data_IF_345297797067
#
_entry.id   IF_345297797067
#
_cell.length_a   1.000
_cell.length_b   1.000
_cell.length_c   1.000
_cell.angle_alpha   90.00
_cell.angle_beta   90.00
_cell.angle_gamma   90.00
#
_symmetry.space_group_name_H-M   'P 1'
#
loop_
_entity.id
_entity.type
_entity.pdbx_description
1 polymer ?
#
# COMPACT_ATOMS: atom_id res chain seq x y z
N UNK A 1 -46.47 -5.96 1.38
CA UNK A 1 -46.12 -5.37 2.38
C UNK A 1 -45.20 -6.72 2.88
N UNK A 2 -43.93 -7.04 2.34
CA UNK A 2 -43.22 -7.88 2.77
C UNK A 2 -41.76 -7.57 3.90
N UNK A 3 -42.10 -7.55 4.88
CA UNK A 3 -41.44 -6.76 6.02
C UNK A 3 -39.66 -7.67 6.13
N UNK A 4 -39.28 -6.47 5.77
CA UNK A 4 -37.70 -6.22 6.29
C UNK A 4 -36.52 -7.74 6.48
N UNK A 5 -36.23 -8.18 6.26
CA UNK A 5 -35.34 -9.18 5.85
C UNK A 5 -33.98 -9.26 6.81
N UNK A 6 -34.06 -8.35 8.19
CA UNK A 6 -32.65 -8.00 8.70
C UNK A 6 -33.13 -8.73 10.20
N UNK A 7 -33.70 -9.52 10.51
CA UNK A 7 -34.26 -10.31 12.11
C UNK A 7 -34.20 -11.76 11.40
N UNK A 8 -33.75 -11.95 9.93
CA UNK A 8 -33.91 -13.82 9.09
C UNK A 8 -32.28 -14.46 9.48
N UNK A 9 -31.80 -14.01 9.81
CA UNK A 9 -30.10 -14.19 9.63
C UNK A 9 -28.79 -14.65 11.08
N UNK A 10 -29.23 -14.24 11.96
CA UNK A 10 -28.62 -14.02 13.43
C UNK A 10 -29.17 -15.41 14.12
N UNK A 11 -30.23 -16.03 14.13
CA UNK A 11 -30.99 -16.88 14.85
C UNK A 11 -31.40 -18.21 13.62
N UNK A 12 -31.27 -18.40 12.67
CA UNK A 12 -31.78 -19.18 11.09
C UNK A 12 -30.69 -20.14 10.98
N UNK A 13 -29.93 -20.45 11.60
CA UNK A 13 -28.17 -21.51 11.31
C UNK A 13 -29.42 -22.53 11.26
N UNK A 14 -29.90 -23.22 12.12
CA UNK A 14 -30.76 -24.26 12.18
C UNK A 14 -32.14 -24.26 11.12
N UNK A 15 -32.60 -23.43 10.55
CA UNK A 15 -33.45 -23.41 10.02
C UNK A 15 -33.30 -23.23 8.33
N UNK A 16 -32.14 -22.94 7.93
CA UNK A 16 -31.24 -22.35 6.87
C UNK A 16 -30.75 -23.99 6.27
N UNK A 17 -29.98 -24.58 8.13
CA UNK A 17 -29.40 -25.63 7.74
C UNK A 17 -30.24 -26.99 6.99
N UNK A 18 -31.54 -26.77 8.09
CA UNK A 18 -33.05 -27.35 7.34
C UNK A 18 -33.21 -27.80 6.02
N UNK A 19 -33.55 -26.14 5.47
CA UNK A 19 -33.88 -25.63 3.81
C UNK A 19 -32.30 -26.74 3.28
N UNK A 20 -31.56 -26.32 3.54
CA UNK A 20 -30.20 -26.50 2.42
C UNK A 20 -30.48 -28.36 2.84
N UNK A 21 -30.48 -29.21 3.47
CA UNK A 21 -30.58 -30.43 3.67
C UNK A 21 -31.88 -31.31 3.00
N UNK A 22 -33.08 -30.37 2.91
CA UNK A 22 -33.99 -30.37 2.08
C UNK A 22 -33.75 -30.22 0.57
N UNK A 23 -33.57 -29.36 0.05
CA UNK A 23 -33.64 -28.63 -1.29
C UNK A 23 -31.69 -29.39 -1.82
N UNK A 24 -30.94 -29.89 -1.08
CA UNK A 24 -30.38 -30.39 -1.79
C UNK A 24 -30.21 -32.08 -2.04
N UNK A 25 -31.30 -32.52 -1.48
CA UNK A 25 -31.98 -33.98 -1.94
C UNK A 25 -32.61 -33.97 -3.53
N UNK A 26 -33.18 -32.42 -4.12
CA UNK A 26 -33.68 -32.23 -5.27
C UNK A 26 -33.00 -31.83 -6.02
N UNK A 27 -32.46 -32.51 -6.90
CA UNK A 27 -31.89 -31.79 -8.28
C UNK A 27 -31.86 -30.33 -8.98
N UNK A 28 -30.74 -29.26 -9.04
CA UNK A 28 -30.72 -28.06 -9.00
C UNK A 28 -31.25 -27.52 -8.01
N UNK A 29 -31.85 -27.89 -7.00
CA UNK A 29 -32.72 -27.37 -5.90
C UNK A 29 -31.93 -26.66 -4.90
N UNK A 30 -30.70 -26.63 -5.03
CA UNK A 30 -29.87 -25.67 -3.89
C UNK A 30 -29.06 -24.28 -4.87
N UNK A 31 -29.65 -24.22 -5.98
CA UNK A 31 -29.53 -23.29 -7.11
C UNK A 31 -29.94 -21.86 -6.32
N UNK A 32 -31.37 -21.84 -6.49
CA UNK A 32 -31.79 -20.55 -5.81
C UNK A 32 -31.37 -19.87 -4.78
N UNK A 33 -30.63 -20.82 -3.62
CA UNK A 33 -30.16 -20.75 -2.68
C UNK A 33 -28.60 -20.23 -2.62
N UNK A 34 -27.95 -20.58 -3.47
CA UNK A 34 -26.35 -19.86 -3.86
C UNK A 34 -26.94 -18.76 -4.34
N UNK A 35 -27.80 -18.54 -5.06
CA UNK A 35 -28.10 -16.95 -5.72
C UNK A 35 -28.45 -15.99 -4.70
N UNK A 36 -29.97 -16.64 -3.95
CA UNK A 36 -30.13 -15.33 -2.95
C UNK A 36 -28.92 -15.24 -1.71
N UNK A 37 -27.97 -16.07 -1.65
CA UNK A 37 -27.01 -15.98 -0.45
C UNK A 37 -26.12 -15.24 -0.97
N UNK A 38 -25.74 -15.01 -2.62
CA UNK A 38 -25.15 -13.96 -3.42
C UNK A 38 -25.79 -13.07 -3.51
N UNK A 39 -26.67 -12.65 -3.78
CA UNK A 39 -27.42 -10.99 -3.85
C UNK A 39 -27.39 -10.93 -2.52
N UNK A 40 -27.72 -11.32 -1.25
CA UNK A 40 -27.88 -10.88 -0.15
C UNK A 40 -26.60 -10.48 0.79
N UNK A 41 -25.29 -11.18 0.18
CA UNK A 41 -23.90 -10.37 0.31
C UNK A 41 -23.55 -9.25 -0.21
N UNK A 42 -23.86 -8.83 -1.43
CA UNK A 42 -23.30 -7.95 -2.68
C UNK A 42 -24.66 -6.59 -1.61
N UNK A 43 -25.62 -7.02 -1.52
CA UNK A 43 -26.81 -5.81 -1.14
C UNK A 43 -26.09 -5.63 0.45
N UNK A 44 -26.01 -6.36 1.33
CA UNK A 44 -25.74 -6.08 2.62
C UNK A 44 -24.40 -5.68 2.80
N UNK A 45 -23.57 -5.52 2.02
CA UNK A 45 -22.02 -4.90 1.91
C UNK A 45 -21.61 -4.05 1.24
N UNK A 46 -22.93 -3.87 0.55
CA UNK A 46 -23.22 -2.05 -0.22
C UNK A 46 -24.07 -1.19 0.77
N UNK A 47 -24.86 -2.00 1.17
CA UNK A 47 -25.57 -1.11 2.47
C UNK A 47 -24.78 -0.53 3.70
N UNK A 48 -24.08 -1.31 4.09
CA UNK A 48 -23.43 -1.11 5.14
C UNK A 48 -21.93 -0.42 4.82
N UNK A 49 -21.16 -0.45 3.95
CA UNK A 49 -20.84 0.39 3.16
C UNK A 49 -20.52 2.22 3.07
N UNK A 50 -22.49 1.83 2.23
CA UNK A 50 -22.88 3.84 1.66
C UNK A 50 -23.56 4.14 3.26
N UNK A 51 -24.04 2.95 4.43
CA UNK A 51 -24.24 3.70 5.97
C UNK A 51 -22.81 4.28 6.64
N UNK A 52 -21.67 4.00 6.37
CA UNK A 52 -20.53 4.27 7.13
C UNK A 52 -19.44 5.26 5.96
N UNK A 53 -20.13 5.68 4.79
CA UNK A 53 -18.90 6.60 3.89
C UNK A 53 -18.57 7.56 4.70
N UNK A 54 -19.38 8.63 4.93
CA UNK A 54 -18.90 9.59 5.47
C UNK A 54 -17.81 9.18 6.63
N UNK A 55 -17.64 8.16 7.46
CA UNK A 55 -16.38 8.51 8.55
C UNK A 55 -15.13 7.07 7.23
N UNK A 56 -15.54 6.72 6.00
CA UNK A 56 -14.72 5.57 5.84
C UNK A 56 -13.71 6.50 4.88
N UNK A 57 -14.70 7.68 4.12
CA UNK A 57 -13.63 8.32 3.10
C UNK A 57 -12.44 8.97 3.51
N UNK A 58 -12.10 9.03 5.02
CA UNK A 58 -11.01 9.88 5.59
C UNK A 58 -10.01 8.90 6.52
N UNK A 59 -10.78 7.48 6.76
CA UNK A 59 -9.87 6.79 7.43
C UNK A 59 -10.34 5.31 7.08
N UNK A 60 -8.58 5.15 6.16
CA UNK A 60 -8.27 3.88 5.76
C UNK A 60 -8.51 2.02 6.97
N UNK A 61 -8.77 2.74 8.13
CA UNK A 61 -8.66 1.62 9.15
C UNK A 61 -10.00 0.91 9.31
N UNK A 62 -11.07 2.01 9.43
CA UNK A 62 -12.40 1.86 9.72
C UNK A 62 -13.14 0.94 8.29
N UNK A 63 -12.47 1.96 6.97
CA UNK A 63 -12.87 1.28 5.59
C UNK A 63 -12.41 -0.62 5.50
N UNK A 64 -11.04 -1.28 6.39
CA UNK A 64 -10.36 -2.46 5.88
C UNK A 64 -11.35 -3.37 7.20
N UNK A 65 -11.81 -2.49 8.68
CA UNK A 65 -13.00 -3.42 9.57
C UNK A 65 -13.75 -3.69 8.88
N UNK A 66 -14.47 -3.27 7.94
CA UNK A 66 -15.81 -3.10 7.96
C UNK A 66 -15.75 -4.38 6.74
N UNK A 67 -14.83 -4.17 6.08
CA UNK A 67 -14.62 -5.52 4.99
C UNK A 67 -14.43 -6.79 5.45
N UNK A 68 -13.39 -6.45 6.53
CA UNK A 68 -13.44 -7.98 7.50
C UNK A 68 -14.08 -8.71 8.18
N UNK A 69 -15.96 -7.67 8.70
CA UNK A 69 -16.22 -7.90 9.35
C UNK A 69 -18.07 -8.38 8.37
N UNK A 70 -17.30 -8.24 7.16
CA UNK A 70 -18.70 -8.52 6.12
C UNK A 70 -18.15 -9.71 6.18
N UNK A 71 -16.79 -9.90 5.65
CA UNK A 71 -16.18 -11.25 5.61
C UNK A 71 -16.21 -12.52 6.71
N UNK A 72 -16.32 -11.65 7.78
CA UNK A 72 -16.26 -12.58 8.70
C UNK A 72 -17.54 -13.10 9.76
N UNK A 73 -18.71 -12.26 8.81
CA UNK A 73 -20.23 -12.51 9.20
C UNK A 73 -20.08 -13.71 8.04
N UNK A 74 -20.35 -13.37 7.21
CA UNK A 74 -20.65 -14.44 5.95
C UNK A 74 -20.24 -15.81 5.86
N UNK A 75 -18.56 -15.77 6.39
CA UNK A 75 -18.14 -16.81 6.47
C UNK A 75 -18.65 -17.58 8.12
N UNK A 76 -19.02 -17.42 9.10
CA UNK A 76 -19.47 -17.42 9.75
C UNK A 76 -20.72 -18.31 9.91
N UNK A 77 -21.59 -17.81 8.53
CA UNK A 77 -23.05 -18.11 8.54
C UNK A 77 -22.82 -19.34 7.58
N UNK A 78 -22.03 -19.42 6.70
CA UNK A 78 -21.45 -20.15 5.67
C UNK A 78 -20.90 -21.56 6.48
N UNK A 79 -20.44 -21.36 7.29
CA UNK A 79 -19.59 -22.57 8.50
C UNK A 79 -20.83 -23.02 8.89
N UNK A 80 -22.22 -22.26 9.83
CA UNK A 80 -23.20 -22.58 10.55
C UNK A 80 -24.25 -23.60 9.77
N UNK A 81 -24.77 -22.73 9.40
CA UNK A 81 -25.76 -23.29 8.31
C UNK A 81 -25.42 -24.25 7.33
N UNK A 82 -24.13 -23.96 6.39
CA UNK A 82 -23.96 -24.93 5.22
C UNK A 82 -23.14 -25.84 5.55
N UNK A 83 -22.24 -25.79 6.54
CA UNK A 83 -21.43 -27.04 6.84
C UNK A 83 -19.95 -26.76 5.93
N UNK A 84 -19.57 -25.59 5.97
CA UNK A 84 -18.63 -25.13 5.04
C UNK A 84 -19.08 -25.75 3.53
N UNK A 85 -19.72 -25.95 3.32
CA UNK A 85 -19.80 -26.47 1.74
C UNK A 85 -19.52 -25.99 0.64
N UNK A 86 -18.85 -26.40 -0.24
CA UNK A 86 -18.06 -25.84 -0.93
C UNK A 86 -18.68 -25.21 -2.21
N UNK A 87 -19.84 -25.11 -2.54
CA UNK A 87 -20.85 -24.35 -3.20
C UNK A 87 -20.35 -23.16 -2.74
N UNK A 88 -21.67 -23.50 -1.59
CA UNK A 88 -21.65 -21.44 -0.23
C UNK A 88 -20.60 -21.24 -0.37
N UNK A 89 -19.31 -21.42 -0.24
CA UNK A 89 -17.94 -20.99 -0.11
C UNK A 89 -17.57 -20.17 -1.04
N UNK A 90 -17.70 -20.82 -2.60
CA UNK A 90 -17.73 -20.45 -3.68
C UNK A 90 -18.78 -18.94 -3.89
N UNK A 91 -19.99 -18.94 -3.62
CA UNK A 91 -20.72 -18.42 -3.69
C UNK A 91 -20.14 -17.15 -2.65
N UNK A 92 -20.35 -17.58 -1.78
CA UNK A 92 -19.29 -16.38 -0.71
C UNK A 92 -18.43 -15.72 -1.34
N UNK A 93 -17.49 -16.24 -1.62
CA UNK A 93 -16.12 -15.66 -1.89
C UNK A 93 -16.62 -15.13 -3.49
N UNK A 94 -17.44 -15.53 -4.21
CA UNK A 94 -18.01 -14.25 -5.91
C UNK A 94 -18.63 -13.45 -5.63
N UNK A 95 -19.58 -13.18 -3.89
CA UNK A 95 -20.14 -12.30 -3.48
C UNK A 95 -19.34 -10.98 -2.76
N UNK A 96 -18.47 -11.63 -2.45
CA UNK A 96 -17.43 -11.18 -1.77
C UNK A 96 -16.53 -9.83 -2.85
N UNK A 97 -15.88 -11.00 -3.70
CA UNK A 97 -15.47 -9.82 -4.73
C UNK A 97 -16.22 -9.03 -5.37
N UNK A 98 -17.69 -9.38 -5.76
CA UNK A 98 -18.22 -8.49 -6.44
C UNK A 98 -18.28 -7.28 -5.26
N UNK A 99 -18.35 -7.06 -4.17
CA UNK A 99 -18.36 -5.91 -3.22
C UNK A 99 -17.16 -5.63 -3.05
N UNK A 100 -15.78 -6.34 -3.19
CA UNK A 100 -14.29 -5.26 -2.58
C UNK A 100 -13.97 -4.47 -4.27
N UNK A 101 -14.71 -5.39 -5.18
CA UNK A 101 -14.40 -4.42 -6.52
C UNK A 101 -15.35 -3.37 -7.29
N UNK A 102 -16.59 -3.44 -6.22
CA UNK A 102 -17.68 -2.24 -6.65
C UNK A 102 -16.77 -0.75 -6.46
N UNK A 103 -16.98 -0.34 -7.70
CA UNK A 103 -16.21 1.24 -7.95
C UNK A 103 -17.49 2.21 -7.45
N UNK A 104 -18.75 1.72 -7.40
CA UNK A 104 -20.06 2.62 -7.09
C UNK A 104 -19.57 3.13 -5.18
N UNK A 105 -18.82 2.11 -4.36
CA UNK A 105 -18.58 2.30 -3.36
C UNK A 105 -17.85 3.32 -3.19
N UNK A 106 -16.62 3.79 -4.00
CA UNK A 106 -15.43 4.89 -3.54
C UNK A 106 -15.19 5.03 -5.22
N UNK A 107 -15.15 5.77 -6.07
CA UNK A 107 -14.67 6.06 -7.22
C UNK A 107 -13.72 6.52 -7.11
N UNK A 108 -12.44 6.37 -7.89
CA UNK A 108 -11.17 6.39 -7.99
C UNK A 108 -11.33 7.54 -9.41
N UNK A 109 -10.42 8.21 -9.96
CA UNK A 109 -10.45 8.71 -10.93
C UNK A 109 -8.94 8.46 -11.72
N UNK A 110 -8.10 7.59 -12.28
CA UNK A 110 -7.12 7.33 -12.34
C UNK A 110 -6.60 8.24 -13.77
N UNK A 111 -5.49 8.68 -13.89
CA UNK A 111 -5.26 9.04 -15.40
C UNK A 111 -4.89 7.84 -15.36
N UNK A 112 -5.19 7.74 -16.86
CA UNK A 112 -4.29 6.25 -17.98
C UNK A 112 -2.91 6.86 -18.59
N UNK A 113 -1.86 6.19 -18.32
CA UNK A 113 -0.62 6.48 -18.76
C UNK A 113 -0.65 6.89 -20.41
N UNK A 114 -0.65 8.19 -20.51
CA UNK A 114 0.39 8.37 -21.11
C UNK A 114 1.39 9.76 -21.05
N UNK A 115 2.49 9.75 -21.65
CA UNK A 115 3.74 11.08 -21.55
C UNK A 115 2.83 12.30 -21.97
N UNK A 116 3.28 12.98 -20.59
CA UNK A 116 2.97 14.32 -20.88
C UNK A 116 2.21 15.35 -19.68
N UNK A 117 2.70 16.18 -19.15
CA UNK A 117 1.94 16.91 -18.14
C UNK A 117 1.32 17.88 -18.92
N UNK A 118 -0.05 17.75 -18.16
CA UNK A 118 -0.82 19.26 -18.37
C UNK A 118 -1.85 19.37 -16.96
N UNK A 119 -1.78 20.90 -16.74
CA UNK A 119 -2.23 21.22 -15.44
C UNK A 119 -3.89 20.90 -15.62
N UNK A 120 -3.97 20.91 -14.12
CA UNK A 120 -5.38 20.64 -13.78
C UNK A 120 -6.74 21.18 -13.94
N UNK A 121 -6.58 22.84 -14.58
CA UNK A 121 -7.36 23.22 -15.10
C UNK A 121 -7.29 23.12 -16.63
N UNK A 122 -6.35 22.57 -17.38
CA UNK A 122 -6.60 22.99 -18.96
C UNK A 122 -6.78 20.81 -19.01
N UNK A 123 -6.76 20.01 -18.65
CA UNK A 123 -6.46 18.81 -18.60
C UNK A 123 -8.52 18.72 -18.75
N UNK A 124 -9.66 19.21 -18.14
CA UNK A 124 -11.06 19.41 -18.23
C UNK A 124 -11.44 19.27 -19.66
N UNK A 125 -10.57 20.38 -20.55
CA UNK A 125 -11.24 20.74 -21.91
C UNK A 125 -10.64 19.85 -23.12
N UNK A 126 -9.10 19.26 -22.31
CA UNK A 126 -8.82 18.25 -23.41
C UNK A 126 -9.12 16.96 -23.58
N UNK A 127 -9.52 16.10 -22.10
CA UNK A 127 -10.89 15.29 -22.06
C UNK A 127 -11.83 15.00 -22.55
N UNK A 128 -12.40 15.85 -22.90
CA UNK A 128 -14.25 15.80 -23.74
C UNK A 128 -13.19 15.92 -25.42
N UNK A 129 -12.59 16.11 -25.59
CA UNK A 129 -11.91 15.41 -27.51
C UNK A 129 -11.24 15.03 -27.38
N UNK A 130 -10.44 14.14 -26.64
CA UNK A 130 -9.62 12.69 -26.78
C UNK A 130 -10.29 11.36 -26.50
N UNK A 131 -11.80 11.53 -26.60
CA UNK A 131 -12.37 10.08 -25.81
C UNK A 131 -11.83 9.05 -25.23
N UNK A 132 -10.88 9.40 -24.40
CA UNK A 132 -10.60 8.56 -23.23
C UNK A 132 -11.39 8.42 -21.95
N UNK A 133 -11.68 6.79 -22.62
CA UNK A 133 -12.54 6.26 -20.89
C UNK A 133 -12.02 6.36 -19.96
N UNK A 134 -12.19 7.21 -19.02
CA UNK A 134 -11.58 6.64 -17.47
C UNK A 134 -12.37 5.42 -16.82
N UNK A 135 -11.88 4.17 -16.69
CA UNK A 135 -12.85 3.19 -16.28
C UNK A 135 -13.21 3.85 -14.54
N UNK A 136 -14.19 3.63 -14.33
CA UNK A 136 -14.47 3.56 -12.38
C UNK A 136 -13.77 2.36 -11.90
N UNK A 137 -12.69 2.66 -11.08
CA UNK A 137 -11.74 1.66 -10.47
C UNK A 137 -11.72 1.57 -8.90
N UNK A 138 -12.55 0.93 -7.88
CA UNK A 138 -12.89 0.57 -6.93
C UNK A 138 -11.24 1.49 -5.70
N UNK A 139 -11.76 2.58 -4.89
CA UNK A 139 -10.62 2.90 -3.99
C UNK A 139 -9.77 1.61 -2.76
N UNK A 140 -10.71 0.95 -3.20
CA UNK A 140 -10.13 -0.81 -2.17
C UNK A 140 -8.86 -0.65 -2.28
N UNK A 141 -8.36 -0.91 -3.48
CA UNK A 141 -6.66 -1.06 -3.38
C UNK A 141 -5.31 -0.30 -2.84
N UNK A 142 -5.91 1.29 -3.33
CA UNK A 142 -5.35 2.02 -2.37
C UNK A 142 -5.83 2.15 -0.99
N UNK A 143 -6.83 2.10 -0.38
CA UNK A 143 -6.72 1.92 0.96
C UNK A 143 -6.37 0.90 1.83
N UNK A 144 -6.19 -0.33 1.34
CA UNK A 144 -5.53 -0.69 1.52
C UNK A 144 -4.06 -1.00 1.95
N UNK A 145 -3.69 -0.23 0.45
CA UNK A 145 -2.28 -0.32 0.76
C UNK A 145 -1.93 1.27 1.59
N UNK A 146 -2.59 2.30 1.81
CA UNK A 146 -2.72 3.03 2.59
C UNK A 146 -2.93 2.34 4.86
N UNK A 147 -3.45 1.51 4.59
CA UNK A 147 -3.83 1.02 5.92
C UNK A 147 -2.73 0.04 6.38
N UNK A 148 -2.06 -0.44 5.55
CA UNK A 148 -0.52 -1.34 5.64
C UNK A 148 0.70 -0.49 6.07
N UNK A 149 0.31 1.30 5.36
CA UNK A 149 1.47 1.92 5.86
C UNK A 149 1.17 2.86 7.03
N UNK A 150 0.51 2.79 7.13
CA UNK A 150 -0.37 3.31 8.92
C UNK A 150 0.78 1.88 9.75
N UNK A 151 -0.06 1.11 9.40
CA UNK A 151 0.98 -0.01 10.47
C UNK A 151 2.01 -0.43 10.51
N UNK A 152 2.99 -0.34 9.41
CA UNK A 152 4.26 -0.15 9.23
C UNK A 152 4.70 0.75 9.58
N UNK A 153 4.54 1.80 9.78
CA UNK A 153 5.26 3.17 9.95
C UNK A 153 4.83 3.38 11.73
N UNK A 154 5.97 4.27 12.14
CA UNK A 154 6.21 4.47 13.66
C UNK A 154 4.47 5.79 13.66
N UNK A 155 3.45 5.20 14.08
CA UNK A 155 2.56 6.00 14.34
C UNK A 155 1.56 5.62 15.77
N UNK A 156 1.18 6.95 16.16
CA UNK A 156 0.31 6.61 16.93
C UNK A 156 -0.23 5.36 17.54
N UNK A 157 -0.80 4.63 16.27
CA UNK A 157 -1.74 3.40 16.18
C UNK A 157 -0.74 2.39 16.52
N UNK A 158 0.95 2.13 15.56
CA UNK A 158 1.34 1.23 15.50
C UNK A 158 2.08 1.06 17.38
N UNK A 159 2.07 1.77 17.26
CA UNK A 159 2.63 2.44 19.27
C UNK A 159 1.33 1.51 20.19
N UNK A 160 0.79 1.58 19.96
CA UNK A 160 -0.16 1.06 21.18
C UNK A 160 -0.16 -0.70 20.56
N UNK A 161 -0.20 -1.22 19.52
CA UNK A 161 -0.16 -2.31 19.13
C UNK A 161 1.30 -3.24 19.31
N UNK A 162 1.08 -4.64 19.52
CA UNK A 162 2.32 -5.64 19.60
C UNK A 162 2.94 -5.85 18.37
N UNK A 163 3.90 -6.31 18.33
CA UNK A 163 4.60 -6.60 16.30
C UNK A 163 3.89 -7.65 16.36
N UNK A 164 3.24 -8.83 17.16
CA UNK A 164 2.21 -9.72 16.77
C UNK A 164 0.74 -9.45 16.06
N UNK A 165 -0.01 -8.26 17.04
CA UNK A 165 -0.81 -7.74 16.66
C UNK A 165 -1.12 -7.23 15.18
N UNK A 166 0.26 -6.33 15.25
CA UNK A 166 0.34 -5.70 13.74
C UNK A 166 0.54 -6.80 12.79
N UNK A 167 1.05 -7.89 12.54
CA UNK A 167 1.32 -8.85 12.18
C UNK A 167 0.07 -9.91 11.71
N UNK A 168 -1.07 -9.77 12.89
CA UNK A 168 -2.34 -10.23 12.59
C UNK A 168 -3.10 -9.54 11.71
N UNK A 169 -3.22 -8.30 11.92
CA UNK A 169 -4.00 -7.01 11.33
C UNK A 169 -3.20 -6.79 9.44
N UNK A 170 -2.04 -7.40 9.64
CA UNK A 170 -1.45 -7.39 8.18
C UNK A 170 -2.24 -8.76 7.57
N UNK A 171 -1.84 -9.80 7.75
CA UNK A 171 -2.43 -10.82 7.17
C UNK A 171 -4.25 -10.79 7.10
N UNK A 172 -4.86 -9.82 7.72
CA UNK A 172 -6.25 -9.70 7.92
C UNK A 172 -6.40 -8.96 6.40
N UNK A 173 -5.22 -8.12 6.08
CA UNK A 173 -5.60 -7.21 4.78
C UNK A 173 -5.06 -7.77 3.76
N UNK A 174 -4.08 -9.01 4.02
CA UNK A 174 -3.51 -9.81 2.88
C UNK A 174 -5.10 -10.94 2.29
N UNK A 175 -6.16 -10.99 3.54
CA UNK A 175 -7.07 -11.83 3.02
C UNK A 175 -8.07 -11.15 2.08
N UNK A 176 -8.18 -9.29 2.10
CA UNK A 176 -9.69 -8.90 1.63
C UNK A 176 -8.54 -8.54 -0.13
N UNK A 177 -7.08 -8.40 -0.14
CA UNK A 177 -6.16 -8.38 -1.14
C UNK A 177 -6.14 -9.53 -2.11
N UNK A 178 -6.91 -11.13 -1.65
CA UNK A 178 -6.68 -11.75 -2.38
C UNK A 178 -7.98 -11.66 -3.40
N UNK A 179 -8.92 -10.74 -3.18
CA UNK A 179 -10.26 -11.25 -3.61
C UNK A 179 -10.55 -9.64 -4.69
N UNK A 180 -9.27 -8.54 -4.38
CA UNK A 180 -8.93 -7.06 -5.17
C UNK A 180 -8.66 -7.89 -6.86
N UNK A 181 -9.59 -7.31 -7.46
CA UNK A 181 -9.28 -7.88 -9.06
C UNK A 181 -7.71 -6.72 -9.77
N UNK A 182 -8.02 -5.28 -9.28
CA UNK A 182 -6.38 -4.97 -9.92
C UNK A 182 -5.65 -4.56 -8.77
N UNK A 183 -4.78 -6.10 -8.90
CA UNK A 183 -3.61 -5.99 -7.84
C UNK A 183 -2.28 -4.30 -7.82
N UNK A 184 -2.30 -3.93 -9.30
CA UNK A 184 -1.39 -3.86 -9.68
C UNK A 184 -1.48 -1.86 -8.85
N UNK A 185 -2.53 -1.57 -8.72
CA UNK A 185 -3.07 -0.69 -8.18
C UNK A 185 -2.42 -0.58 -6.31
N UNK A 186 -2.82 -1.69 -5.63
CA UNK A 186 -2.44 -1.74 -4.64
C UNK A 186 -0.57 -2.01 -4.80
N UNK A 187 -0.11 -2.65 -5.65
CA UNK A 187 1.13 -2.69 -5.50
C UNK A 187 1.74 -1.41 -5.82
N UNK A 188 1.19 -0.28 -6.40
CA UNK A 188 1.63 1.02 -6.60
C UNK A 188 1.91 1.53 -5.52
N UNK A 189 0.79 1.82 -5.07
CA UNK A 189 0.51 2.45 -3.75
C UNK A 189 1.72 2.19 -2.94
N UNK A 190 1.68 0.48 -2.45
CA UNK A 190 2.94 0.38 -1.78
C UNK A 190 4.12 0.10 -1.99
N UNK A 191 4.33 0.26 -3.31
CA UNK A 191 5.72 0.39 -3.32
C UNK A 191 6.17 1.70 -2.84
N UNK A 192 5.00 2.81 -3.38
CA UNK A 192 5.49 4.60 -3.08
C UNK A 192 5.81 4.80 -1.83
N UNK A 193 4.79 4.25 -0.88
CA UNK A 193 4.64 4.01 0.73
C UNK A 193 5.97 3.20 1.35
N UNK A 194 6.49 2.12 0.95
CA UNK A 194 7.42 1.46 1.37
C UNK A 194 8.94 2.40 0.61
N UNK A 195 9.02 3.19 -0.53
CA UNK A 195 10.26 3.50 -0.42
C UNK A 195 10.14 5.09 0.42
N UNK A 196 9.12 5.44 0.32
CA UNK A 196 9.11 6.66 1.56
C UNK A 196 9.78 6.12 2.79
N UNK A 197 9.17 4.99 3.57
CA UNK A 197 9.75 4.56 4.69
C UNK A 197 11.10 4.18 4.91
N UNK A 198 11.80 3.42 3.90
CA UNK A 198 12.83 3.14 3.90
C UNK A 198 14.27 4.23 3.23
N UNK A 199 13.73 5.43 2.78
CA UNK A 199 14.42 6.48 2.32
C UNK A 199 14.36 7.35 3.96
N UNK A 200 13.50 7.43 4.36
CA UNK A 200 13.16 8.29 5.74
C UNK A 200 13.22 7.83 6.93
N UNK A 201 13.83 6.41 6.81
CA UNK A 201 14.27 5.17 8.01
C UNK A 201 12.69 5.34 9.02
N UNK A 202 11.50 5.07 8.78
CA UNK A 202 10.47 5.89 9.68
C UNK A 202 9.41 3.74 9.44
N UNK A 203 10.22 3.28 9.53
CA UNK A 203 9.55 1.77 9.49
C UNK A 203 9.97 1.95 10.65
N UNK A 204 8.62 0.96 11.61
CA UNK A 204 8.07 0.60 12.66
C UNK A 204 9.36 -0.90 13.30
N UNK A 205 8.76 -1.45 12.59
CA UNK A 205 9.71 -2.93 12.50
C UNK A 205 10.51 -3.52 11.10
N UNK A 206 11.70 -3.55 11.07
CA UNK A 206 12.42 -4.08 9.73
C UNK A 206 12.36 -5.40 9.40
N UNK A 207 11.75 -6.29 10.32
CA UNK A 207 11.76 -7.77 10.35
C UNK A 207 10.12 -7.80 9.62
N UNK A 208 9.35 -7.41 10.46
CA UNK A 208 7.86 -7.42 9.61
C UNK A 208 7.41 -6.69 8.11
N UNK A 209 8.65 -5.25 7.60
CA UNK A 209 8.58 -5.28 6.16
C UNK A 209 9.44 -6.47 5.95
N UNK A 210 10.14 -6.70 5.99
CA UNK A 210 10.59 -7.97 5.14
C UNK A 210 9.73 -9.03 4.62
N UNK A 211 9.10 -9.44 6.22
CA UNK A 211 7.77 -10.09 6.04
C UNK A 211 7.06 -10.09 5.02
N UNK A 212 6.03 -8.83 5.08
CA UNK A 212 5.36 -8.37 4.20
C UNK A 212 5.55 -8.34 2.81
N UNK A 213 6.96 -8.52 2.04
CA UNK A 213 7.30 -8.96 0.67
C UNK A 213 6.96 -10.17 0.90
N UNK A 214 7.13 -11.36 1.43
CA UNK A 214 6.81 -12.67 1.62
C UNK A 214 5.60 -12.92 1.12
N UNK A 215 5.15 -12.10 2.07
CA UNK A 215 3.44 -12.70 2.80
C UNK A 215 2.59 -11.93 1.32
N UNK A 216 3.16 -10.89 0.69
CA UNK A 216 2.60 -10.26 -0.90
C UNK A 216 3.25 -11.40 -1.88
N UNK A 217 3.92 -12.00 -1.89
CA UNK A 217 4.17 -13.06 -2.84
C UNK A 217 3.52 -14.70 -2.76
N UNK A 218 3.20 -15.05 -1.17
CA UNK A 218 2.19 -15.89 -1.25
C UNK A 218 0.71 -15.93 -1.45
N UNK A 219 0.46 -14.29 -1.20
CA UNK A 219 -0.55 -13.70 -1.80
C UNK A 219 -1.02 -13.66 -3.57
N UNK A 220 -0.07 -14.53 -4.30
CA UNK A 220 -0.12 -14.44 -5.50
C UNK A 220 -0.22 -12.92 -6.35
N UNK A 221 0.68 -11.80 -5.46
CA UNK A 221 0.80 -10.45 -5.97
C UNK A 221 1.65 -10.31 -7.28
N UNK A 222 1.70 -9.35 -8.11
CA UNK A 222 2.95 -9.44 -9.85
C UNK A 222 4.26 -10.10 -9.01
N UNK A 223 5.18 -11.19 -9.65
CA UNK A 223 6.19 -11.21 -9.00
C UNK A 223 7.22 -10.22 -9.48
N UNK A 224 6.98 -9.53 -10.39
CA UNK A 224 8.16 -8.38 -11.23
C UNK A 224 8.03 -6.99 -10.11
N UNK A 225 6.51 -6.59 -9.29
CA UNK A 225 6.49 -5.82 -8.50
C UNK A 225 7.17 -6.35 -7.06
N UNK A 226 6.41 -7.50 -6.62
CA UNK A 226 7.59 -8.15 -5.35
C UNK A 226 9.00 -8.49 -5.80
N UNK A 227 9.33 -8.46 -6.95
CA UNK A 227 11.01 -8.93 -6.69
C UNK A 227 11.50 -7.18 -6.54
N UNK A 228 11.14 -5.91 -7.24
CA UNK A 228 11.73 -5.05 -6.99
C UNK A 228 11.37 -4.63 -5.56
N UNK A 229 10.26 -4.94 -5.05
CA UNK A 229 10.25 -4.63 -3.53
C UNK A 229 11.74 -5.13 -2.63
N UNK A 230 11.79 -6.29 -2.65
CA UNK A 230 12.77 -7.41 -2.19
C UNK A 230 14.09 -6.52 -3.09
N UNK A 231 14.64 -6.20 -3.73
CA UNK A 231 15.74 -5.47 -4.44
C UNK A 231 15.85 -4.56 -3.41
N UNK A 232 14.64 -3.69 -3.06
CA UNK A 232 14.93 -1.89 -2.30
C UNK A 232 15.42 -2.71 -0.97
N UNK A 233 15.17 -3.35 -0.66
CA UNK A 233 15.86 -3.74 0.88
C UNK A 233 17.13 -4.01 0.58
N UNK A 234 17.69 -5.05 -0.35
CA UNK A 234 19.01 -5.22 -0.83
C UNK A 234 20.12 -4.14 -1.31
N UNK A 235 19.18 -3.07 -1.82
CA UNK A 235 19.92 -1.66 -2.04
C UNK A 235 19.86 -0.64 -1.11
N UNK A 236 19.29 -0.85 0.14
CA UNK A 236 19.55 0.02 1.65
C UNK A 236 20.38 -0.43 2.22
N UNK A 237 21.04 -2.06 2.04
CA UNK A 237 21.84 -2.42 2.98
C UNK A 237 23.12 -2.53 2.11
N UNK A 238 23.40 -2.27 1.10
CA UNK A 238 24.52 -1.87 0.32
C UNK A 238 24.98 -0.55 0.44
N UNK A 239 23.92 0.29 0.63
CA UNK A 239 23.82 1.74 0.50
C UNK A 239 24.38 1.68 1.49
N UNK A 240 23.96 1.67 3.16
CA UNK A 240 24.62 1.86 4.16
C UNK A 240 25.84 1.74 4.06
N UNK A 241 26.59 0.40 3.48
CA UNK A 241 27.78 -0.25 3.51
C UNK A 241 28.62 0.82 2.88
N UNK A 242 28.11 1.29 1.57
CA UNK A 242 28.92 2.92 0.89
C UNK A 242 28.60 3.59 1.74
N UNK A 243 27.89 4.29 2.21
CA UNK A 243 27.98 5.45 3.22
C UNK A 243 28.92 5.09 4.48
N UNK A 244 28.93 4.31 4.93
CA UNK A 244 30.40 4.19 5.86
C UNK A 244 31.46 4.19 5.48
N UNK A 245 31.64 3.52 4.52
CA UNK A 245 32.89 3.75 3.59
C UNK A 245 33.18 5.12 3.23
N UNK A 246 32.03 5.64 2.53
CA UNK A 246 32.58 7.23 2.23
C UNK A 246 33.03 8.06 3.56
N UNK A 247 31.99 8.02 4.59
CA UNK A 247 32.54 8.36 6.11
C UNK A 247 33.97 8.19 6.53
N UNK A 248 34.16 6.92 6.41
CA UNK A 248 35.28 6.53 6.84
C UNK A 248 36.55 7.10 5.96
N UNK A 249 36.74 7.39 5.00
CA UNK A 249 37.34 8.26 3.91
C UNK A 249 37.33 9.60 3.70
N UNK A 250 36.56 10.54 3.84
CA UNK A 250 36.78 11.73 4.67
C UNK A 250 36.79 11.70 6.11
N UNK A 251 36.64 10.95 7.24
CA UNK A 251 37.09 11.19 8.27
C UNK A 251 38.15 11.80 8.59
N UNK A 252 39.10 12.04 7.94
CA UNK A 252 40.50 12.88 8.34
C UNK A 252 40.27 14.18 7.38
N UNK A 253 39.74 13.94 6.37
CA UNK A 253 39.45 15.15 5.20
C UNK A 253 38.95 16.45 5.76
N UNK A 254 38.96 17.32 5.72
CA UNK A 254 38.41 18.70 5.57
C UNK A 254 37.68 19.09 4.43
N UNK A 255 36.02 18.01 4.57
CA UNK A 255 34.94 18.74 3.55
C UNK A 255 33.97 19.97 4.51
N UNK A 256 33.59 20.22 3.85
CA UNK A 256 32.79 21.55 3.94
C UNK A 256 31.72 21.49 4.72
N UNK A 257 31.05 19.66 4.75
CA UNK A 257 30.15 19.27 6.24
C UNK A 257 30.53 18.43 6.85
N UNK A 258 30.62 18.05 7.95
CA UNK A 258 31.43 16.83 8.63
C UNK A 258 30.49 15.62 8.01
N UNK A 259 31.33 14.51 7.61
CA UNK A 259 31.15 13.37 7.08
C UNK A 259 30.00 12.69 7.84
N UNK A 260 30.25 13.10 9.56
CA UNK A 260 29.18 11.85 10.10
C UNK A 260 27.22 12.84 9.99
N UNK A 261 27.52 13.61 9.37
CA UNK A 261 26.51 14.41 9.37
C UNK A 261 25.29 14.16 7.82
N UNK A 262 26.46 13.87 7.50
CA UNK A 262 25.37 13.30 5.79
C UNK A 262 25.16 11.59 5.68
N UNK A 263 23.90 11.86 5.22
CA UNK A 263 23.57 10.33 4.84
C UNK A 263 23.38 10.01 3.60
N UNK A 264 24.44 9.37 3.27
CA UNK A 264 23.58 9.59 1.18
C UNK A 264 23.38 8.00 1.31
N UNK A 265 22.27 8.00 0.23
CA UNK A 265 21.49 6.37 0.02
C UNK A 265 21.40 6.59 -1.46
N UNK A 266 22.65 5.78 -2.27
CA UNK A 266 23.04 5.48 -3.49
C UNK A 266 22.08 3.83 -3.91
N UNK A 267 20.77 4.11 -4.63
CA UNK A 267 19.99 3.23 -4.95
C UNK A 267 19.89 2.92 -6.64
N UNK A 268 19.89 1.51 -6.88
CA UNK A 268 18.95 1.26 -8.13
C UNK A 268 18.05 1.75 -8.54
N UNK A 269 18.16 2.67 -9.65
CA UNK A 269 16.79 3.24 -10.83
C UNK A 269 15.81 2.25 -11.31
N UNK A 270 16.42 1.04 -11.51
CA UNK A 270 15.21 0.39 -11.76
C UNK A 270 14.20 -0.35 -11.05
N UNK A 271 14.80 -0.75 -9.94
CA UNK A 271 13.66 -1.23 -8.45
C UNK A 271 12.95 0.38 -7.77
N UNK A 272 13.27 1.53 -7.62
CA UNK A 272 13.44 2.29 -6.80
C UNK A 272 12.01 3.36 -7.58
N UNK A 273 13.04 3.74 -8.69
CA UNK A 273 12.25 4.93 -9.67
C UNK A 273 11.18 4.80 -10.34
N UNK A 274 10.38 5.55 -10.47
CA UNK A 274 8.83 5.53 -11.59
C UNK A 274 9.61 7.36 -12.19
N UNK A 275 10.15 7.62 -12.85
CA UNK A 275 10.35 8.75 -14.04
C UNK A 275 10.21 9.69 -12.98
N UNK A 276 10.56 10.08 -12.47
CA UNK A 276 10.42 11.49 -11.69
C UNK A 276 10.88 12.65 -12.90
N UNK A 277 9.80 13.65 -13.31
CA UNK A 277 10.17 15.01 -14.03
C UNK A 277 11.57 15.57 -12.92
N UNK A 278 12.77 15.99 -13.72
CA UNK A 278 13.77 16.27 -13.32
C UNK A 278 13.12 17.85 -12.75
N UNK A 279 13.27 18.18 -11.46
CA UNK A 279 12.65 19.02 -10.86
C UNK A 279 14.42 19.95 -9.95
N UNK A 280 14.29 21.13 -10.75
CA UNK A 280 16.17 21.70 -10.18
C UNK A 280 15.70 22.41 -8.64
N UNK A 281 16.53 21.96 -8.30
CA UNK A 281 16.42 22.78 -6.65
C UNK A 281 17.95 23.62 -6.67
N UNK A 282 17.72 24.80 -6.34
CA UNK A 282 18.62 25.18 -6.00
C UNK A 282 19.41 24.76 -4.31
N UNK A 283 20.72 24.23 -4.65
CA UNK A 283 21.34 23.62 -2.78
C UNK A 283 22.44 25.27 -2.77
N UNK A 284 21.67 24.42 -1.03
CA UNK A 284 23.13 25.45 -0.61
C UNK A 284 24.55 24.48 -0.61
N UNK A 285 25.33 25.95 -0.74
CA UNK A 285 26.97 25.68 -0.79
C UNK A 285 27.54 24.66 -0.56
N UNK A 286 27.51 24.17 0.80
CA UNK A 286 27.86 23.06 1.44
C UNK A 286 27.04 21.82 1.06
N UNK A 287 26.14 21.77 0.16
CA UNK A 287 26.08 20.79 -0.75
C UNK A 287 26.41 20.45 -2.44
N UNK A 288 26.32 21.80 -2.20
CA UNK A 288 27.03 21.91 -3.40
C UNK A 288 28.75 21.32 -3.96
N UNK A 289 28.98 21.53 -2.69
CA UNK A 289 30.73 21.17 -2.62
C UNK A 289 30.60 19.96 -2.06
N UNK A 290 29.20 19.24 -1.93
CA UNK A 290 29.81 17.48 -1.37
C UNK A 290 29.65 17.01 -2.75
N UNK A 291 27.99 17.45 -3.66
CA UNK A 291 28.17 16.49 -4.97
C UNK A 291 29.51 16.06 -5.73
N UNK A 292 30.49 16.65 -6.05
CA UNK A 292 31.85 16.07 -6.85
C UNK A 292 32.49 15.08 -5.93
N UNK A 293 32.50 15.23 -4.33
CA UNK A 293 33.40 14.42 -3.64
C UNK A 293 32.49 13.04 -3.96
N UNK A 294 31.47 13.13 -3.53
CA UNK A 294 30.57 11.74 -3.50
C UNK A 294 30.71 11.25 -4.86
N UNK A 295 30.44 11.95 -6.19
CA UNK A 295 30.68 10.79 -7.55
C UNK A 295 31.84 10.44 -7.70
N UNK A 296 33.38 11.42 -7.33
CA UNK A 296 34.65 10.67 -7.20
C UNK A 296 34.98 9.40 -6.59
N UNK A 297 33.93 9.83 -5.17
CA UNK A 297 33.86 8.13 -4.57
C UNK A 297 33.57 6.98 -5.48
N UNK A 298 32.04 7.57 -5.63
CA UNK A 298 31.33 6.21 -6.24
C UNK A 298 32.28 5.84 -7.58
N UNK A 299 32.58 6.76 -8.20
CA UNK A 299 33.37 6.35 -9.31
C UNK A 299 34.63 5.59 -9.60
N UNK A 300 35.34 5.76 -8.24
CA UNK A 300 36.30 4.99 -8.01
C UNK A 300 36.39 3.70 -7.85
N UNK A 301 34.82 3.72 -7.42
CA UNK A 301 35.01 1.79 -6.65
C UNK A 301 33.70 1.38 -7.85
N UNK A 302 32.91 2.03 -8.69
CA UNK A 302 32.31 1.48 -9.98
C UNK A 302 32.69 2.42 -11.44
N UNK A 303 33.14 1.92 -11.33
CA UNK A 303 33.77 1.87 -12.87
C UNK A 303 32.51 1.79 -14.12
N UNK A 304 32.20 3.00 -15.20
CA UNK A 304 31.13 2.34 -15.96
C UNK A 304 29.96 2.90 -15.33
N UNK A 305 29.33 3.22 -14.18
CA UNK A 305 27.85 3.78 -13.72
C UNK A 305 27.95 5.06 -13.64
N UNK A 306 26.94 5.65 -14.01
CA UNK A 306 26.74 7.31 -13.46
C UNK A 306 25.38 7.58 -12.66
N UNK A 307 25.67 8.59 -11.92
CA UNK A 307 24.60 8.83 -10.36
C UNK A 307 23.56 9.45 -11.06
N UNK A 308 22.43 9.77 -10.43
CA UNK A 308 21.38 10.85 -11.08
C UNK A 308 20.76 11.05 -9.58
N UNK A 309 20.88 12.38 -9.53
CA UNK A 309 20.28 13.33 -8.30
C UNK A 309 18.64 13.45 -7.74
N UNK A 310 18.44 12.63 -7.19
CA UNK A 310 16.82 12.68 -6.53
C UNK A 310 16.77 13.24 -5.62
N UNK A 311 16.99 14.83 -5.78
CA UNK A 311 17.01 15.89 -4.61
C UNK A 311 15.29 15.91 -3.77
N UNK A 312 14.32 15.78 -4.95
CA UNK A 312 12.64 15.70 -4.05
C UNK A 312 12.62 14.59 -3.10
N UNK A 313 13.19 13.65 -2.91
CA UNK A 313 13.29 12.39 -2.16
C UNK A 313 14.37 12.31 -0.91
N UNK A 314 14.92 13.48 -0.75
CA UNK A 314 16.00 13.96 0.07
C UNK A 314 15.54 15.11 0.85
N UNK A 315 16.05 15.00 2.50
CA UNK A 315 15.57 15.65 3.48
C UNK A 315 16.51 16.02 4.51
N UNK A 316 16.87 16.69 5.11
CA UNK A 316 17.66 17.32 6.17
C UNK A 316 16.64 18.61 6.89
N UNK A 317 17.43 18.55 8.23
CA UNK A 317 17.33 19.20 9.52
C UNK A 317 18.50 20.48 9.26
N UNK A 318 18.09 22.07 9.21
CA UNK A 318 18.72 22.80 9.31
C UNK A 318 18.17 23.56 10.79
N UNK A 319 19.40 23.87 11.36
CA UNK A 319 19.08 24.49 13.06
C UNK A 319 19.54 25.93 12.43
N UNK A 320 18.45 26.75 13.09
CA UNK A 320 18.66 28.23 13.43
C UNK A 320 18.71 28.34 14.39
N UNK A 321 20.19 29.57 15.01
CA UNK A 321 20.47 29.52 16.15
C UNK A 321 19.64 30.91 15.96
N UNK A 322 18.56 31.27 16.85
CA UNK A 322 17.83 32.24 17.68
C UNK A 322 18.30 32.06 19.09
N UNK A 323 19.13 32.62 19.76
CA UNK A 323 19.55 33.09 21.16
C UNK A 323 20.12 31.62 21.84
N UNK A 324 20.83 31.53 21.80
CA UNK A 324 22.22 30.28 22.19
C UNK A 324 22.53 29.02 22.72
N UNK A 325 21.48 28.54 22.25
CA UNK A 325 21.10 26.33 22.65
C UNK A 325 21.63 25.82 21.22
N UNK A 326 22.73 25.07 21.40
CA UNK A 326 23.13 24.35 20.37
C UNK A 326 22.55 22.66 19.40
N UNK A 327 23.67 22.69 18.38
CA UNK A 327 23.84 21.48 17.51
C UNK A 327 23.32 20.42 18.03
N UNK A 328 22.84 19.35 16.48
CA UNK A 328 23.38 18.76 15.53
C UNK A 328 22.06 17.71 14.86
N UNK A 329 22.23 18.17 13.55
CA UNK A 329 22.88 17.03 12.38
C UNK A 329 22.04 17.06 11.26
N UNK A 330 22.55 16.70 9.64
CA UNK A 330 21.82 16.55 8.59
C UNK A 330 22.63 16.07 7.39
N UNK A 331 20.82 15.72 6.98
CA UNK A 331 20.33 15.26 5.77
C UNK A 331 20.97 13.47 4.63
N UNK A 332 19.49 13.28 4.22
CA UNK A 332 19.52 11.76 3.74
C UNK A 332 19.33 12.76 2.01
N UNK A 333 20.52 12.23 1.29
CA UNK A 333 20.65 12.28 -0.05
C UNK A 333 20.21 11.24 -0.33
N UNK A 334 19.36 11.34 -1.55
CA UNK A 334 18.86 9.58 -2.30
C UNK A 334 19.65 10.22 -3.79
N UNK A 335 20.55 9.29 -4.01
CA UNK A 335 21.26 9.25 -5.33
C UNK A 335 20.44 7.12 -5.85
N UNK A 336 20.21 7.84 -6.91
CA UNK A 336 19.71 6.97 -7.90
C UNK A 336 20.15 6.41 -9.13
#
# INVERSE_FOLDING_TARGET
MIPSGLKLFSGLSIELHLMFSLMDKVPSGIEPMLKDLEEHIVSAGLADMVAAAETITTDSEKYVEQLLTLFNRFSKLVKEAFQDDPRFLTARDKAYKAVVNDATIFKLELPLKQKGILTLQQASKVFARVGLKTQPESKCPELLANYCDMLLRKTPLSKKLTSEEIEAKLKEVLLVLKYVQNKDVFMRYHKAHLTRRLILDISADSEIEENMVEWLREVGMPADYVNKLARMFQDIKVSEDLNQAFKEMHKNNKLALPADSVNIKILNAGAWSRSSEKVFVSLPTELEDLIPEVEEFYKKNHSGRKLHWHHLMSNGIVSSICLGLARQSLQVLVLV
#
